data_IF_994161099908
#
_entry.id   IF_994161099908
#
_cell.length_a   1.000
_cell.length_b   1.000
_cell.length_c   1.000
_cell.angle_alpha   90.00
_cell.angle_beta   90.00
_cell.angle_gamma   90.00
#
_symmetry.space_group_name_H-M   'P 1'
#
loop_
_entity.id
_entity.type
_entity.pdbx_description
1 polymer ?
#
# COMPACT_ATOMS: atom_id res chain seq x y z
N UNK A 1 12.13 -14.69 4.02
CA UNK A 1 11.04 -13.63 3.08
C UNK A 1 12.17 -12.14 3.13
N UNK A 2 11.91 -11.86 1.79
CA UNK A 2 12.46 -10.48 1.50
C UNK A 2 11.62 -9.42 2.22
N UNK A 3 12.12 -8.16 2.93
CA UNK A 3 11.37 -7.32 3.60
C UNK A 3 11.50 -5.90 3.13
N UNK A 4 10.03 -5.63 2.51
CA UNK A 4 9.75 -4.55 1.70
C UNK A 4 9.65 -3.51 2.17
N UNK A 5 10.61 -1.80 1.71
CA UNK A 5 10.60 -0.60 2.15
C UNK A 5 9.15 -0.18 1.53
N UNK A 6 8.53 0.87 2.20
CA UNK A 6 7.06 1.35 2.25
C UNK A 6 7.55 2.73 1.87
N UNK A 7 7.62 3.61 0.63
CA UNK A 7 8.07 4.78 0.33
C UNK A 7 6.93 5.29 -0.70
N UNK A 8 5.82 5.18 -0.76
CA UNK A 8 5.20 5.59 -1.46
C UNK A 8 3.56 6.15 -0.78
N UNK A 9 2.79 7.29 -0.89
CA UNK A 9 1.26 6.82 -0.73
C UNK A 9 0.61 6.73 -1.94
N UNK A 10 -0.49 6.20 -2.31
CA UNK A 10 -1.70 6.37 -3.35
C UNK A 10 -2.83 6.30 -2.66
N UNK A 11 -3.94 6.99 -3.74
CA UNK A 11 -5.34 6.62 -3.29
C UNK A 11 -5.39 5.07 -4.51
N UNK A 12 -6.67 4.74 -3.41
CA UNK A 12 -7.25 3.69 -4.34
C UNK A 12 -8.51 3.64 -4.25
N UNK A 13 -9.23 3.57 -5.25
CA UNK A 13 -11.38 3.66 -5.64
C UNK A 13 -11.34 2.30 -6.03
N UNK A 14 -11.99 1.84 -5.19
CA UNK A 14 -12.85 0.58 -4.98
C UNK A 14 -13.39 0.50 -6.17
N UNK A 15 -14.37 -0.87 -6.30
CA UNK A 15 -15.66 -0.90 -7.62
C UNK A 15 -16.47 -0.32 -7.35
N UNK A 16 -16.96 -0.26 -6.29
CA UNK A 16 -18.19 0.60 -5.40
C UNK A 16 -18.26 2.44 -5.91
N UNK A 17 -17.02 2.38 -6.02
CA UNK A 17 -16.43 4.34 -6.39
C UNK A 17 -16.12 4.50 -4.82
N UNK A 18 -16.08 3.64 -3.56
CA UNK A 18 -15.30 4.26 -2.59
C UNK A 18 -13.84 4.52 -2.55
N UNK A 19 -13.51 5.38 -1.80
CA UNK A 19 -11.88 5.58 -1.75
C UNK A 19 -10.96 5.42 -0.22
N UNK A 20 -9.77 5.10 -0.47
CA UNK A 20 -9.36 4.59 0.41
C UNK A 20 -7.52 5.52 0.08
N UNK A 21 -6.97 5.40 1.35
CA UNK A 21 -5.43 5.56 1.08
C UNK A 21 -4.83 4.23 1.54
N UNK A 22 -3.18 4.55 0.55
CA UNK A 22 -2.40 3.17 0.81
C UNK A 22 -1.20 3.30 0.99
N UNK A 23 -0.18 3.18 2.04
CA UNK A 23 1.65 3.91 2.21
C UNK A 23 1.79 2.29 1.80
N UNK A 24 2.53 2.28 0.85
CA UNK A 24 3.15 0.84 -0.14
C UNK A 24 4.05 1.45 -0.90
N UNK A 25 4.55 0.69 -1.81
CA UNK A 25 6.21 1.06 -2.61
C UNK A 25 5.61 0.84 -4.26
N UNK A 26 6.81 1.22 -5.25
CA UNK A 26 6.54 0.98 -6.83
C UNK A 26 5.99 -0.11 -7.32
N UNK A 27 6.44 -1.42 -6.48
CA UNK A 27 5.72 -2.57 -6.73
C UNK A 27 4.56 -3.06 -6.35
N UNK A 28 4.20 -2.85 -4.90
CA UNK A 28 2.85 -2.76 -4.80
C UNK A 28 1.97 -1.69 -5.29
N UNK A 29 2.61 -0.60 -6.32
CA UNK A 29 1.82 -0.05 -6.72
C UNK A 29 1.20 -0.32 -8.26
N UNK A 30 2.59 -1.44 -8.88
CA UNK A 30 2.45 -2.00 -10.24
C UNK A 30 1.55 -2.67 -9.99
N UNK A 31 1.58 -3.90 -8.76
CA UNK A 31 0.80 -4.71 -8.29
C UNK A 31 -1.27 -4.19 -8.48
N UNK A 32 -1.10 -3.16 -8.10
CA UNK A 32 -2.34 -2.50 -7.86
C UNK A 32 -2.86 -2.42 -9.25
N UNK A 33 -1.94 -1.44 -10.36
CA UNK A 33 -2.43 -0.78 -11.59
C UNK A 33 -2.89 -2.31 -12.17
N UNK A 34 -1.95 -3.22 -12.16
CA UNK A 34 -2.38 -4.78 -12.80
C UNK A 34 -3.86 -5.17 -12.15
N UNK A 35 -4.34 -5.05 -11.06
CA UNK A 35 -5.45 -4.87 -10.33
C UNK A 35 -6.73 -4.16 -10.83
N UNK A 36 -6.30 -2.49 -11.43
CA UNK A 36 -6.77 -1.98 -12.30
C UNK A 36 -7.42 -3.17 -13.48
N UNK A 37 -6.22 -3.34 -14.33
CA UNK A 37 -6.48 -4.05 -15.83
C UNK A 37 -6.89 -5.39 -15.61
N UNK A 38 -7.32 -6.17 -14.28
CA UNK A 38 -8.07 -7.22 -13.75
C UNK A 38 -9.58 -6.78 -13.44
N UNK A 39 -9.94 -5.68 -13.22
CA UNK A 39 -10.88 -5.30 -12.66
C UNK A 39 -11.30 -5.44 -10.91
N UNK A 40 -10.38 -6.10 -10.64
CA UNK A 40 -10.20 -6.45 -9.14
C UNK A 40 -10.32 -4.61 -7.73
N UNK A 41 -10.08 -3.73 -9.09
CA UNK A 41 -10.52 -2.08 -7.91
C UNK A 41 -10.38 -1.51 -9.53
N UNK A 42 -10.97 -0.29 -9.31
CA UNK A 42 -11.35 0.78 -10.15
C UNK A 42 -10.18 1.84 -10.58
N UNK A 43 -9.50 1.86 -9.71
CA UNK A 43 -8.39 2.97 -9.96
C UNK A 43 -7.74 2.94 -9.11
N UNK A 44 -6.17 3.02 -9.41
CA UNK A 44 -5.11 3.64 -8.42
C UNK A 44 -4.67 4.86 -8.88
N UNK A 45 -4.09 5.58 -7.81
CA UNK A 45 -2.93 6.72 -8.30
C UNK A 45 -2.39 7.06 -7.09
N UNK A 46 -1.02 7.21 -7.59
CA UNK A 46 0.34 7.69 -6.52
C UNK A 46 0.22 9.12 -6.45
N UNK A 47 -0.24 9.41 -4.63
CA UNK A 47 -0.43 10.91 -4.12
C UNK A 47 1.38 11.48 -3.98
N UNK A 48 1.88 10.53 -3.17
CA UNK A 48 3.43 10.91 -2.53
C UNK A 48 4.37 10.01 -3.04
N UNK A 49 5.93 10.58 -3.51
CA UNK A 49 7.02 9.77 -3.51
C UNK A 49 7.74 9.95 -2.69
N UNK A 50 8.64 8.75 -2.00
CA UNK A 50 10.13 9.25 -1.45
C UNK A 50 9.75 9.42 -0.17
N UNK A 51 8.95 9.04 0.97
CA UNK A 51 8.59 8.93 1.98
C UNK A 51 10.06 8.81 3.07
N UNK A 52 10.03 10.81 3.94
CA UNK A 52 10.57 10.24 4.96
C UNK A 52 10.49 9.20 5.86
N UNK A 53 11.96 8.64 5.99
CA UNK A 53 11.98 7.16 6.73
C UNK A 53 12.03 7.39 8.73
N UNK A 54 10.25 8.04 9.06
CA UNK A 54 10.35 8.39 10.10
C UNK A 54 9.88 6.71 10.88
N UNK A 55 9.96 7.50 12.29
CA UNK A 55 9.23 5.85 12.93
C UNK A 55 8.31 5.39 13.16
N UNK A 56 6.93 6.23 12.52
CA UNK A 56 5.42 5.86 12.07
C UNK A 56 5.80 4.88 10.86
N UNK A 57 6.63 5.39 9.94
CA UNK A 57 6.69 4.82 8.74
C UNK A 57 7.03 3.55 8.98
N UNK A 58 8.47 2.95 9.66
CA UNK A 58 8.75 2.21 10.10
C UNK A 58 7.92 0.97 10.77
N UNK A 59 6.96 1.19 11.95
CA UNK A 59 6.57 0.85 12.39
C UNK A 59 5.15 0.24 11.78
N UNK A 60 4.67 1.08 11.35
CA UNK A 60 3.49 0.73 9.94
C UNK A 60 4.45 -0.94 8.91
N UNK A 61 5.63 -0.45 8.25
CA UNK A 61 6.20 -1.38 7.51
C UNK A 61 6.25 -2.31 8.27
N UNK A 62 6.90 -2.64 9.08
CA UNK A 62 7.12 -3.87 9.98
C UNK A 62 6.08 -4.74 10.15
N UNK A 63 5.16 -3.97 10.38
CA UNK A 63 3.27 -4.60 10.65
C UNK A 63 2.97 -5.23 9.38
N UNK A 64 2.93 -4.46 7.76
CA UNK A 64 2.49 -5.05 6.79
C UNK A 64 3.69 -5.92 6.33
N UNK A 65 4.83 -5.76 6.36
CA UNK A 65 5.69 -7.10 6.20
C UNK A 65 5.49 -8.56 6.99
N UNK A 66 4.78 -8.46 8.04
CA UNK A 66 4.93 -9.69 8.86
C UNK A 66 3.35 -9.67 8.83
N UNK A 67 2.50 -9.09 8.32
CA UNK A 67 1.10 -9.71 8.42
C UNK A 67 0.62 -10.11 7.07
N UNK A 68 1.20 -9.92 6.02
CA UNK A 68 1.20 -9.69 4.59
C UNK A 68 1.84 -10.55 3.77
N UNK A 69 1.27 -11.12 3.05
CA UNK A 69 2.40 -11.90 1.73
C UNK A 69 2.70 -10.87 0.56
N UNK A 70 3.64 -9.65 0.61
CA UNK A 70 3.71 -8.79 -0.67
C UNK A 70 3.82 -9.51 -1.81
N UNK A 71 2.93 -8.98 -2.62
CA UNK A 71 3.73 -9.36 -4.30
C UNK A 71 4.45 -8.87 -4.70
N UNK A 72 5.44 -9.23 -5.43
CA UNK A 72 6.26 -8.55 -6.82
C UNK A 72 6.23 -8.71 -7.80
N UNK A 73 6.65 -7.50 -8.52
CA UNK A 73 6.49 -7.44 -10.02
C UNK A 73 7.97 -8.54 -10.89
N UNK A 74 8.78 -8.78 -9.63
CA UNK A 74 9.50 -9.72 -9.97
C UNK A 74 9.47 -10.78 -9.69
N UNK A 75 8.62 -11.72 -9.52
CA UNK A 75 8.32 -12.88 -9.70
C UNK A 75 6.88 -13.46 -11.02
N UNK A 76 7.15 -13.62 -11.35
CA UNK A 76 6.05 -14.29 -12.47
C UNK A 76 4.63 -14.58 -11.94
N UNK A 77 4.67 -15.08 -10.90
CA UNK A 77 3.29 -15.82 -10.56
C UNK A 77 2.05 -14.74 -10.07
N UNK A 78 2.97 -13.66 -9.35
CA UNK A 78 2.68 -12.70 -8.46
C UNK A 78 1.87 -11.48 -9.97
N UNK A 79 2.65 -10.82 -10.76
CA UNK A 79 2.37 -10.24 -11.76
C UNK A 79 1.10 -10.84 -13.00
N UNK A 80 1.20 -12.09 -13.26
CA UNK A 80 0.41 -12.94 -14.11
C UNK A 80 -1.25 -12.63 -13.14
N UNK A 81 -1.12 -13.26 -12.13
CA UNK A 81 -2.30 -13.32 -11.71
C UNK A 81 -2.56 -12.15 -10.09
N UNK A 82 -2.69 -11.00 -10.13
CA UNK A 82 -2.01 -10.22 -8.78
C UNK A 82 -3.94 -10.48 -8.08
N UNK A 83 -3.40 -10.83 -7.14
CA UNK A 83 -4.51 -10.76 -5.56
C UNK A 83 -4.64 -9.40 -5.10
N UNK A 84 -5.79 -8.67 -5.26
CA UNK A 84 -5.91 -7.36 -4.49
C UNK A 84 -6.11 -7.26 -2.76
N UNK A 85 -5.99 -7.29 -1.78
CA UNK A 85 -5.94 -7.17 -0.90
C UNK A 85 -5.55 -6.09 -0.09
N UNK A 86 -6.96 -5.41 0.14
CA UNK A 86 -6.96 -4.09 1.24
C UNK A 86 -6.19 -4.70 2.41
N UNK A 87 -5.07 -3.90 3.00
CA UNK A 87 -4.72 -4.04 4.36
C UNK A 87 -5.24 -3.17 5.17
N UNK A 88 -5.60 -4.16 6.40
CA UNK A 88 -6.20 -3.75 7.55
C UNK A 88 -5.59 -3.26 8.40
N UNK A 89 -6.04 -1.90 8.92
CA UNK A 89 -5.10 -1.10 9.79
C UNK A 89 -5.50 -0.76 11.29
N UNK A 90 -5.24 -2.02 11.96
CA UNK A 90 -6.14 -2.84 13.52
C UNK A 90 -5.78 -1.14 14.21
N UNK A 91 -7.02 -0.92 14.95
CA UNK A 91 -6.56 0.21 16.17
C UNK A 91 -5.68 0.29 16.92
N UNK A 92 -5.04 1.07 17.14
CA UNK A 92 -3.75 1.34 18.31
C UNK A 92 -2.69 2.06 17.71
N UNK A 93 -1.94 1.27 17.77
CA UNK A 93 -0.26 1.68 17.36
C UNK A 93 0.16 1.87 15.80
N UNK A 94 -0.90 0.96 15.19
CA UNK A 94 -0.52 0.73 13.56
C UNK A 94 -1.55 1.91 12.70
N UNK A 95 -2.82 2.12 13.48
CA UNK A 95 -3.22 3.07 12.63
C UNK A 95 -2.94 4.67 12.81
N UNK A 96 -2.16 4.24 14.69
CA UNK A 96 -1.74 5.87 14.71
C UNK A 96 -0.68 5.97 14.09
N UNK A 97 -0.06 5.11 13.70
CA UNK A 97 1.58 5.23 12.32
C UNK A 97 1.28 5.23 11.20
N UNK A 98 0.13 4.47 10.73
CA UNK A 98 -0.74 5.17 9.14
C UNK A 98 -0.99 6.33 9.40
N UNK A 99 -1.97 6.97 10.33
CA UNK A 99 -2.63 7.93 9.96
C UNK A 99 -1.11 9.50 10.23
N UNK A 100 0.08 8.88 11.52
CA UNK A 100 0.63 10.39 11.15
C UNK A 100 1.86 10.23 10.03
N UNK A 101 2.19 9.15 9.07
CA UNK A 101 2.67 9.25 7.88
C UNK A 101 1.69 10.40 6.98
N UNK A 102 0.10 9.46 6.93
CA UNK A 102 -0.42 10.85 5.98
C UNK A 102 -0.71 12.11 6.43
N UNK A 103 -1.03 12.15 7.70
CA UNK A 103 -0.75 13.71 8.15
C UNK A 103 0.81 14.31 8.27
N UNK A 104 1.73 13.97 8.27
CA UNK A 104 3.05 14.41 7.26
C UNK A 104 2.96 14.49 6.51
N UNK A 105 2.51 14.18 5.15
CA UNK A 105 2.68 14.12 3.73
C UNK A 105 1.42 15.11 3.06
N UNK A 106 0.49 15.82 4.01
CA UNK A 106 -0.59 16.59 4.24
C UNK A 106 -1.81 15.73 3.13
N UNK A 107 -2.20 14.41 3.32
CA UNK A 107 -2.68 13.31 3.26
C UNK A 107 -4.03 13.23 3.86
N UNK A 108 -5.32 13.62 4.05
CA UNK A 108 -6.21 13.44 4.61
C UNK A 108 -7.14 14.44 4.28
#
# INVERSE_FOLDING_TARGET
MAYEQLDLIEEVTRNDGSKYYEISNIDQNGIAELAVDRGLIKKVRILQLNLARTKSLQLYEEYINKTYQLETLTNEDDWKDPQWVEWEKPKGKVLDAYNTVLKANHIG
#
